data_IF_770634570429
#
_entry.id   IF_770634570429
#
_cell.length_a   1.000
_cell.length_b   1.000
_cell.length_c   1.000
_cell.angle_alpha   90.00
_cell.angle_beta   90.00
_cell.angle_gamma   90.00
#
_symmetry.space_group_name_H-M   'P 1'
#
loop_
_entity.id
_entity.type
_entity.pdbx_description
1 polymer ?
#
# COMPACT_ATOMS: atom_id res chain seq x y z
N UNK A 1 -6.89 -10.83 -7.64
CA UNK A 1 -6.94 -10.60 -6.58
C UNK A 1 -6.06 -11.86 -6.35
N UNK A 2 -6.01 -12.75 -6.71
CA UNK A 2 -4.39 -14.17 -5.66
C UNK A 2 -3.12 -13.56 -6.34
N UNK A 3 -2.53 -12.87 -7.08
CA UNK A 3 -1.24 -12.07 -7.62
C UNK A 3 -1.59 -10.64 -6.53
N UNK A 4 -2.37 -10.19 -6.59
CA UNK A 4 -2.01 -8.85 -5.38
C UNK A 4 -1.99 -9.74 -3.98
N UNK A 5 -2.92 -10.59 -3.79
CA UNK A 5 -2.49 -11.15 -2.52
C UNK A 5 -1.11 -11.70 -2.25
N UNK A 6 -0.59 -12.28 -3.17
CA UNK A 6 0.94 -12.82 -3.17
C UNK A 6 2.06 -11.72 -2.93
N UNK A 7 1.86 -10.70 -4.11
CA UNK A 7 3.01 -9.33 -4.02
C UNK A 7 2.60 -8.59 -2.42
N UNK A 8 1.15 -8.03 -1.89
CA UNK A 8 1.03 -7.38 -0.42
C UNK A 8 1.47 -8.26 0.25
N UNK A 9 1.68 -9.90 0.37
CA UNK A 9 2.33 -10.97 1.29
C UNK A 9 4.27 -10.77 1.12
N UNK A 10 4.49 -10.67 -0.06
CA UNK A 10 5.89 -10.37 -0.18
C UNK A 10 6.69 -9.25 0.06
N UNK A 11 5.65 -7.71 0.19
CA UNK A 11 6.11 -6.72 0.73
C UNK A 11 5.76 -6.77 2.52
N UNK A 12 5.10 -7.47 2.72
CA UNK A 12 4.95 -7.28 4.16
C UNK A 12 6.20 -8.35 4.48
N UNK A 13 6.62 -9.35 4.10
CA UNK A 13 7.54 -9.69 4.66
C UNK A 13 8.90 -8.97 4.50
N UNK A 14 9.37 -8.16 3.00
CA UNK A 14 9.91 -7.13 2.95
C UNK A 14 10.30 -6.24 3.68
N UNK A 15 9.29 -5.28 4.11
CA UNK A 15 9.50 -4.84 5.12
C UNK A 15 9.74 -5.31 6.59
N UNK A 16 9.02 -6.50 7.16
CA UNK A 16 9.91 -7.27 8.03
C UNK A 16 11.10 -7.28 8.45
N UNK A 17 11.65 -7.93 7.12
CA UNK A 17 13.28 -7.68 6.90
C UNK A 17 13.84 -6.88 6.54
N UNK A 18 13.23 -5.79 6.61
CA UNK A 18 13.94 -4.10 6.14
C UNK A 18 14.08 -3.83 7.67
N UNK A 19 13.01 -4.10 8.91
CA UNK A 19 13.29 -3.61 10.00
C UNK A 19 14.21 -4.24 10.78
N UNK A 20 14.03 -5.95 10.53
CA UNK A 20 15.09 -6.63 11.22
C UNK A 20 16.75 -6.10 10.82
N UNK A 21 17.25 -5.99 9.15
CA UNK A 21 18.46 -5.38 8.87
C UNK A 21 18.67 -4.27 9.12
N UNK A 22 17.73 -3.12 9.62
CA UNK A 22 17.79 -1.68 9.40
C UNK A 22 18.05 -0.80 8.00
N UNK A 23 17.11 -1.73 7.39
CA UNK A 23 16.68 -0.82 5.74
C UNK A 23 16.31 0.10 5.64
N UNK A 24 14.66 0.11 6.46
CA UNK A 24 14.09 1.27 6.55
C UNK A 24 14.78 2.89 7.27
N UNK A 25 15.79 2.49 8.32
CA UNK A 25 16.56 3.24 8.95
C UNK A 25 17.57 3.97 8.37
N UNK A 26 18.28 3.49 7.24
CA UNK A 26 19.06 3.61 6.51
C UNK A 26 18.82 3.75 5.04
N UNK A 27 17.80 3.85 5.04
CA UNK A 27 17.67 3.91 2.95
C UNK A 27 16.39 3.97 2.90
N UNK A 28 15.95 5.59 3.07
CA UNK A 28 14.59 6.39 2.56
C UNK A 28 14.02 5.44 1.03
N UNK A 29 14.92 5.10 0.70
CA UNK A 29 14.21 4.66 -0.74
C UNK A 29 13.65 3.03 -0.71
N UNK A 30 13.99 2.56 0.33
CA UNK A 30 13.52 1.13 0.00
C UNK A 30 11.81 1.20 0.72
N UNK A 31 11.54 1.80 1.94
CA UNK A 31 10.36 2.57 2.34
C UNK A 31 9.67 2.86 1.40
N UNK A 32 10.13 3.91 1.00
CA UNK A 32 8.93 4.85 -0.20
C UNK A 32 8.58 3.69 -1.49
N UNK A 33 9.75 2.55 -1.36
CA UNK A 33 9.20 2.01 -2.11
C UNK A 33 8.08 0.78 -2.08
N UNK A 34 8.31 0.53 -1.25
CA UNK A 34 7.68 -0.52 -0.57
C UNK A 34 5.90 0.17 -0.53
N UNK A 35 5.86 1.39 0.06
CA UNK A 35 4.64 2.33 0.04
C UNK A 35 4.21 2.32 -1.41
N UNK A 36 5.16 2.73 -2.63
CA UNK A 36 4.28 2.66 -3.79
C UNK A 36 4.33 1.92 -4.44
N UNK A 37 4.83 0.37 -3.89
CA UNK A 37 4.43 -0.88 -4.48
C UNK A 37 3.34 -1.78 -3.85
N UNK A 38 3.08 -1.31 -2.68
CA UNK A 38 1.81 -1.50 -1.59
C UNK A 38 0.51 -0.62 -2.03
N UNK A 39 0.43 0.46 -2.70
CA UNK A 39 -0.28 1.50 -2.99
C UNK A 39 -1.22 0.48 -4.27
N UNK A 40 0.26 0.09 -4.91
CA UNK A 40 0.38 -0.17 -6.58
C UNK A 40 -1.10 -1.70 -6.04
N UNK A 41 -0.36 -2.45 -5.59
CA UNK A 41 -1.22 -3.93 -5.13
C UNK A 41 -2.54 -3.69 -4.44
N UNK A 42 -2.38 -2.86 -3.67
CA UNK A 42 -3.60 -2.51 -2.90
C UNK A 42 -4.68 -1.99 -3.48
N UNK A 43 -4.52 -1.42 -4.57
CA UNK A 43 -5.04 -0.69 -5.96
C UNK A 43 -5.52 -1.94 -6.46
N UNK A 44 -4.67 -2.79 -6.65
CA UNK A 44 -5.43 -4.27 -7.77
C UNK A 44 -5.88 -5.38 -7.23
N UNK A 45 -5.74 -5.44 -6.05
CA UNK A 45 -6.56 -5.55 -4.75
C UNK A 45 -8.04 -5.36 -4.65
N UNK A 46 -7.77 -3.98 -4.61
CA UNK A 46 -9.30 -3.33 -3.99
C UNK A 46 -10.28 -2.94 -5.75
N UNK A 47 -9.34 -3.35 -6.83
CA UNK A 47 -10.24 -3.26 -8.06
C UNK A 47 -10.87 -4.43 -8.36
N UNK A 48 -10.39 -5.71 -7.33
CA UNK A 48 -10.75 -6.93 -7.74
C UNK A 48 -12.06 -7.46 -6.36
N UNK A 49 -11.87 -6.43 -4.95
CA UNK A 49 -12.86 -6.88 -4.06
C UNK A 49 -14.22 -5.50 -4.90
N UNK A 50 -13.84 -4.41 -4.94
CA UNK A 50 -15.29 -3.17 -5.09
C UNK A 50 -15.49 -3.84 -6.32
N UNK A 51 -15.41 -4.55 -7.27
CA UNK A 51 -15.83 -4.95 -8.82
C UNK A 51 -16.89 -4.33 -8.95
N UNK A 52 -18.01 -4.88 -8.15
CA UNK A 52 -19.86 -4.88 -8.24
C UNK A 52 -20.30 -2.99 -7.72
N UNK A 53 -19.12 -2.85 -7.20
CA UNK A 53 -19.39 -1.10 -6.61
C UNK A 53 -19.20 -0.32 -7.51
N UNK A 54 -18.19 -0.19 -8.42
CA UNK A 54 -17.75 0.40 -9.07
C UNK A 54 -19.33 1.31 -9.86
N UNK A 55 -19.07 3.05 -9.91
CA UNK A 55 -19.99 3.63 -10.75
C UNK A 55 -20.46 3.53 -12.04
N UNK A 56 -20.48 1.98 -12.62
CA UNK A 56 -20.11 2.30 -14.17
C UNK A 56 -19.10 2.58 -14.89
N UNK A 57 -19.33 3.07 -16.05
CA UNK A 57 -18.36 3.25 -17.14
C UNK A 57 -17.38 4.64 -16.66
N UNK A 58 -17.97 4.91 -15.48
CA UNK A 58 -16.68 6.39 -15.43
C UNK A 58 -15.63 6.42 -15.13
N UNK A 59 -14.31 6.12 -15.75
CA UNK A 59 -12.96 5.74 -15.39
C UNK A 59 -12.99 7.28 -14.02
N UNK A 60 -13.00 8.71 -14.17
CA UNK A 60 -13.01 9.24 -12.88
C UNK A 60 -13.30 8.97 -11.61
N UNK A 61 -14.72 8.31 -11.82
CA UNK A 61 -15.51 7.84 -10.62
C UNK A 61 -14.72 6.72 -9.91
N UNK A 62 -14.50 5.95 -10.63
CA UNK A 62 -13.77 4.59 -10.56
C UNK A 62 -12.82 4.82 -9.99
N UNK A 63 -11.64 5.74 -10.35
CA UNK A 63 -10.46 6.44 -10.00
C UNK A 63 -10.31 6.67 -8.63
N UNK A 64 -11.13 7.72 -8.34
CA UNK A 64 -11.56 8.11 -7.12
C UNK A 64 -11.92 7.10 -6.13
N UNK A 65 -13.15 6.32 -6.40
CA UNK A 65 -12.86 4.85 -5.28
C UNK A 65 -12.07 4.05 -5.11
N UNK A 66 -11.11 3.86 -5.79
CA UNK A 66 -9.54 3.57 -5.71
C UNK A 66 -8.65 4.01 -5.25
N UNK A 67 -8.41 5.68 -5.06
CA UNK A 67 -8.05 6.16 -4.31
C UNK A 67 -7.95 6.27 -2.89
N UNK A 68 -9.18 6.56 -2.68
CA UNK A 68 -10.06 6.47 -1.50
C UNK A 68 -10.17 5.26 -0.81
N UNK A 69 -10.33 4.49 -1.29
CA UNK A 69 -9.97 2.82 -0.57
C UNK A 69 -8.67 2.38 -0.25
N UNK A 70 -7.50 2.99 -1.47
CA UNK A 70 -5.92 2.51 -1.17
C UNK A 70 -5.47 3.31 0.28
N UNK A 71 -6.51 5.12 -0.09
CA UNK A 71 -6.26 5.97 1.14
C UNK A 71 -6.19 5.71 2.60
N UNK A 72 -7.32 5.10 2.56
CA UNK A 72 -8.26 4.29 4.33
C UNK A 72 -7.09 3.52 4.43
N UNK A 73 -6.49 2.55 3.50
CA UNK A 73 -5.57 1.48 3.92
C UNK A 73 -3.95 1.89 4.35
N UNK A 74 -3.51 3.00 3.43
CA UNK A 74 -2.20 3.83 3.68
C UNK A 74 -2.31 4.57 5.61
N UNK A 75 -3.85 5.03 5.65
CA UNK A 75 -3.60 5.59 7.12
C UNK A 75 -3.90 4.79 8.13
N UNK A 76 -4.54 3.41 8.00
CA UNK A 76 -4.24 2.09 8.53
C UNK A 76 -3.28 1.52 9.29
N UNK A 77 -1.87 1.81 7.82
CA UNK A 77 -0.47 1.19 7.92
C UNK A 77 0.03 1.93 8.68
N UNK A 78 0.10 3.61 8.43
CA UNK A 78 0.77 4.74 9.63
C UNK A 78 -0.25 4.30 10.74
N UNK A 79 -1.32 4.23 11.00
CA UNK A 79 -1.66 3.76 12.78
C UNK A 79 -1.59 2.69 13.08
N UNK A 80 -1.03 1.79 12.59
CA UNK A 80 -0.47 0.84 13.12
C UNK A 80 0.95 0.23 13.44
N UNK A 81 2.12 1.53 12.55
CA UNK A 81 3.28 1.53 13.12
C UNK A 81 2.78 2.57 14.44
N UNK A 82 2.19 3.90 14.07
CA UNK A 82 2.08 4.62 15.30
C UNK A 82 1.94 3.49 16.56
N UNK A 83 1.05 2.41 16.43
CA UNK A 83 0.94 1.53 17.69
C UNK A 83 2.06 0.74 17.45
N UNK A 84 2.61 0.01 16.85
CA UNK A 84 3.68 -0.89 16.71
C UNK A 84 4.74 0.12 17.43
N UNK A 85 5.13 1.05 17.67
CA UNK A 85 6.00 2.54 18.34
C UNK A 85 6.19 2.25 19.59
N UNK A 86 4.36 2.72 20.25
CA UNK A 86 4.04 2.40 21.64
C UNK A 86 4.40 1.14 22.20
N UNK A 87 3.70 0.01 21.47
CA UNK A 87 4.14 -1.31 22.48
C UNK A 87 4.47 -2.09 22.17
N UNK A 88 5.90 -2.41 20.68
CA UNK A 88 6.35 -3.89 20.34
C UNK A 88 8.10 -3.58 20.28
N UNK A 89 8.53 -1.44 20.43
CA UNK A 89 9.78 -1.90 20.43
C UNK A 89 10.43 -2.32 21.21
N UNK A 90 10.19 -2.61 23.07
CA UNK A 90 10.49 -2.85 24.11
C UNK A 90 10.41 -4.59 24.05
N UNK A 91 9.15 -5.01 23.83
CA UNK A 91 8.84 -6.40 23.73
C UNK A 91 9.99 -7.33 22.89
N UNK A 92 10.28 -6.35 21.40
CA UNK A 92 11.03 -6.62 20.50
C UNK A 92 12.50 -6.80 20.91
N UNK A 93 13.11 -5.73 21.41
CA UNK A 93 14.51 -5.61 22.00
C UNK A 93 15.03 -6.29 22.86
N UNK A 94 13.78 -6.55 24.22
CA UNK A 94 13.90 -7.52 25.16
C UNK A 94 14.27 -9.15 24.10
N UNK A 95 13.59 -10.17 23.04
CA UNK A 95 13.26 -10.70 23.23
C UNK A 95 14.92 -11.45 21.81
N UNK A 96 14.62 -10.44 20.78
CA UNK A 96 15.63 -10.00 19.50
C UNK A 96 17.07 -9.55 19.54
N UNK A 97 17.10 -8.85 21.31
CA UNK A 97 17.60 -7.60 20.91
C UNK A 97 18.07 -6.83 19.68
N UNK A 98 17.05 -7.00 18.93
CA UNK A 98 17.56 -5.47 18.22
C UNK A 98 16.28 -4.07 18.26
N UNK A 99 17.15 -2.94 18.17
CA UNK A 99 15.96 -1.83 17.98
C UNK A 99 15.30 -1.39 16.91
N UNK A 100 14.40 -1.33 16.83
CA UNK A 100 13.24 -1.34 16.10
C UNK A 100 12.37 -0.24 16.05
N UNK A 101 12.39 0.82 15.01
CA UNK A 101 11.42 1.73 14.58
C UNK A 101 10.69 1.69 13.45
N UNK A 102 9.37 2.53 14.45
CA UNK A 102 8.30 1.22 13.45
C UNK A 102 7.51 2.83 12.51
N UNK A 103 7.83 3.79 13.08
CA UNK A 103 7.24 5.23 12.54
C UNK A 103 8.37 6.48 12.02
N UNK A 104 8.11 6.99 11.08
CA UNK A 104 8.65 8.20 10.99
C UNK A 104 8.38 9.30 11.13
N UNK A 105 8.21 10.81 10.94
CA UNK A 105 7.53 12.05 11.33
C UNK A 105 6.64 12.38 10.87
N UNK A 106 6.10 12.94 10.92
CA UNK A 106 5.00 13.82 9.50
C UNK A 106 5.50 13.93 8.60
N UNK A 107 6.12 13.94 8.21
CA UNK A 107 6.97 14.60 6.69
C UNK A 107 6.84 13.32 6.28
N UNK A 108 7.60 12.10 6.48
CA UNK A 108 7.50 10.86 6.46
C UNK A 108 6.16 10.25 6.31
N UNK A 109 5.21 10.45 7.06
CA UNK A 109 3.88 9.75 6.95
C UNK A 109 3.63 10.27 5.58
N UNK A 110 3.35 11.83 5.51
CA UNK A 110 3.01 12.39 4.51
C UNK A 110 3.13 11.76 3.17
N UNK A 111 5.05 11.61 2.75
CA UNK A 111 5.54 10.87 1.75
C UNK A 111 5.00 9.55 1.80
N UNK A 112 5.03 9.12 2.75
CA UNK A 112 4.37 7.59 2.55
C UNK A 112 3.05 7.01 2.33
N UNK A 113 2.26 8.21 2.43
CA UNK A 113 0.81 8.28 1.75
C UNK A 113 0.87 8.81 0.11
N UNK A 114 1.74 9.10 0.12
CA UNK A 114 1.61 9.67 -1.27
C UNK A 114 2.18 8.87 -2.63
N UNK A 115 2.96 7.96 -1.67
CA UNK A 115 3.48 7.11 -2.37
C UNK A 115 2.68 6.19 -2.58
N UNK A 116 1.73 5.76 -2.00
CA UNK A 116 0.88 4.73 -1.60
C UNK A 116 -0.24 5.41 -2.89
N UNK A 117 -1.18 6.71 -2.99
CA UNK A 117 -1.70 7.29 -4.18
C UNK A 117 -1.10 7.04 -4.99
N UNK A 118 0.46 7.36 -5.44
CA UNK A 118 1.07 7.33 -7.04
C UNK A 118 1.01 6.07 -7.25
N UNK A 119 1.21 5.22 -6.41
CA UNK A 119 1.44 3.66 -6.84
C UNK A 119 -0.26 3.00 -7.28
N UNK A 120 -1.23 3.63 -6.47
CA UNK A 120 -2.42 3.51 -7.05
C UNK A 120 -2.89 3.94 -8.42
N UNK A 121 -2.52 5.48 -8.44
CA UNK A 121 -2.69 6.28 -9.86
C UNK A 121 -1.95 5.13 -10.66
N UNK A 122 -1.21 4.73 -10.97
CA UNK A 122 -0.04 3.96 -11.97
C UNK A 122 -1.26 2.52 -12.06
N UNK A 123 -1.28 1.82 -11.00
CA UNK A 123 -2.68 0.94 -11.30
C UNK A 123 -4.06 1.15 -11.86
N UNK A 124 -4.65 2.37 -11.25
CA UNK A 124 -5.66 2.36 -12.07
C UNK A 124 -5.69 3.14 -13.61
N UNK A 125 -4.42 4.10 -13.97
CA UNK A 125 -4.27 4.35 -14.88
C UNK A 125 -4.20 3.42 -16.03
N UNK A 126 -3.35 2.32 -16.17
CA UNK A 126 -3.09 0.61 -16.93
C UNK A 126 -4.89 -0.14 -17.10
N UNK A 127 -5.57 -0.57 -15.22
CA UNK A 127 -6.33 -0.44 -14.97
C UNK A 127 -7.42 -0.36 -16.18
N UNK A 128 -7.94 1.20 -15.82
CA UNK A 128 -9.25 1.90 -16.88
C UNK A 128 -9.01 1.87 -18.12
N UNK A 129 -7.43 1.93 -18.31
CA UNK A 129 -7.64 2.02 -20.12
C UNK A 129 -7.56 0.69 -20.59
N UNK A 130 -7.65 -0.58 -19.99
CA UNK A 130 -7.62 -1.65 -20.40
C UNK A 130 -9.13 -2.18 -20.76
N UNK A 131 -9.67 -1.79 -19.25
CA UNK A 131 -11.63 -2.00 -19.15
C UNK A 131 -12.03 -1.36 -20.11
N UNK A 132 -12.17 -0.02 -20.54
CA UNK A 132 -12.55 0.40 -21.98
C UNK A 132 -13.49 -0.58 -23.00
N UNK A 133 -11.99 -1.01 -23.33
CA UNK A 133 -11.81 -1.73 -24.46
C UNK A 133 -13.03 -3.29 -24.74
N UNK A 134 -12.73 -3.96 -23.39
CA UNK A 134 -14.11 -5.14 -23.36
C UNK A 134 -15.34 -5.12 -23.24
N UNK A 135 -15.46 -3.46 -22.82
CA UNK A 135 -17.33 -3.58 -22.74
C UNK A 135 -17.96 -3.40 -24.31
N UNK A 136 -16.66 -3.56 -25.56
CA UNK A 136 -17.20 -3.01 -26.94
C UNK A 136 -17.71 -4.84 -27.31
N UNK A 137 -17.01 -5.92 -26.99
CA UNK A 137 -16.76 -7.17 -27.55
C UNK A 137 -18.22 -7.92 -26.45
N UNK A 138 -19.17 -7.59 -25.92
CA UNK A 138 -19.86 -8.21 -25.53
C UNK A 138 -21.63 -7.38 -25.56
N UNK A 139 -21.37 -6.48 -26.44
CA UNK A 139 -23.09 -5.83 -27.11
C UNK A 139 -23.53 -6.66 -27.82
#
# INVERSE_FOLDING_TARGET
>A
MKKAVVFLTIIFFANLAGLYFRFDSQTVWFDRSAHFAGGLFTAMFMAAFLKEYFPGKSKFKNAVVLAGAVMLIGVLWELAEFIASQVLIEPIYNWLQIRTYFIGDLADTINDLFMDLSGAALFSFVFLKNRSSNDVEHR
#
